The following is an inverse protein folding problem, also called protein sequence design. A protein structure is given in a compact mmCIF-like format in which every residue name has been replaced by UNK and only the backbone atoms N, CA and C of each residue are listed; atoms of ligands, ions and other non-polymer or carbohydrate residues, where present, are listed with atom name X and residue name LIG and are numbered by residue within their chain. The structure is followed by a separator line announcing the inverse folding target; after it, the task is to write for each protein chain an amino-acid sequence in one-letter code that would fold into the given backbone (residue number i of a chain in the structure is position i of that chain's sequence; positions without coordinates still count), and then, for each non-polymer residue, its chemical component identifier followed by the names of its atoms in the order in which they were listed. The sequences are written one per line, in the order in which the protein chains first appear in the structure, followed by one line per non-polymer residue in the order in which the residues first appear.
data_IF_081093621831
#
_entry.id   IF_081093621831
#
_cell.length_a   1.000
_cell.length_b   1.000
_cell.length_c   1.000
_cell.angle_alpha   90.00
_cell.angle_beta   90.00
_cell.angle_gamma   90.00
#
_symmetry.space_group_name_H-M   'P 1'
#
loop_
_entity.id
_entity.type
_entity.pdbx_description
1 polymer ?
#
# COMPACT_ATOMS: atom_id res chain seq x y z
N UNK A 1 3.35 18.92 1.85
CA UNK A 1 2.58 17.51 2.03
C UNK A 1 3.35 16.44 2.85
N UNK A 2 2.31 15.83 3.12
CA UNK A 2 3.40 14.23 4.23
C UNK A 2 3.89 13.39 3.52
N UNK A 3 3.19 13.27 2.71
CA UNK A 3 3.67 12.22 1.76
C UNK A 3 5.19 12.46 1.27
N UNK A 4 5.27 13.37 0.91
CA UNK A 4 6.75 13.82 0.19
C UNK A 4 7.64 14.06 1.31
N UNK A 5 7.40 14.36 2.71
CA UNK A 5 8.34 14.40 3.52
C UNK A 5 8.83 13.01 4.37
N UNK A 6 7.48 12.13 3.87
CA UNK A 6 8.34 10.81 4.15
C UNK A 6 9.42 10.38 3.18
N UNK A 7 8.70 10.54 1.71
CA UNK A 7 9.50 10.16 1.09
C UNK A 7 10.85 10.64 0.99
N UNK A 8 11.19 12.03 1.42
CA UNK A 8 12.60 12.53 1.35
C UNK A 8 13.43 11.75 2.52
N UNK A 9 12.56 11.79 3.38
CA UNK A 9 13.68 10.99 4.62
C UNK A 9 14.09 9.50 4.45
N UNK A 10 13.05 8.86 3.30
CA UNK A 10 13.29 7.44 2.66
C UNK A 10 14.55 7.11 1.63
N UNK A 11 14.27 8.70 1.05
CA UNK A 11 15.63 8.73 0.19
C UNK A 11 16.76 8.85 0.74
N UNK A 12 16.88 10.49 1.69
CA UNK A 12 18.06 10.28 2.21
C UNK A 12 18.93 9.37 3.08
N UNK A 13 17.50 8.08 3.40
CA UNK A 13 18.18 7.24 3.99
C UNK A 13 19.39 5.80 3.08
N UNK A 14 18.88 6.33 1.63
CA UNK A 14 18.90 5.49 0.50
C UNK A 14 18.68 4.27 0.81
N UNK A 15 17.17 4.34 1.17
CA UNK A 15 16.07 3.53 1.40
C UNK A 15 15.15 3.72 0.41
N UNK A 16 14.37 2.04 0.10
CA UNK A 16 13.38 2.26 -1.02
C UNK A 16 12.30 1.66 -0.59
N UNK A 17 10.91 2.56 -1.23
CA UNK A 17 9.60 2.19 -0.89
C UNK A 17 8.58 1.56 -2.05
N UNK A 18 7.90 0.93 -1.57
CA UNK A 18 6.38 0.73 -2.32
C UNK A 18 5.47 1.60 -1.80
N UNK A 19 4.70 2.12 -3.01
CA UNK A 19 3.70 2.71 -2.67
C UNK A 19 2.41 2.04 -3.50
N UNK A 20 1.09 1.65 -2.71
CA UNK A 20 -0.15 0.88 -2.73
C UNK A 20 -0.82 1.98 -2.86
N UNK A 21 -2.07 1.93 -4.24
CA UNK A 21 -2.95 2.33 -4.22
C UNK A 21 -4.20 1.85 -4.90
N UNK A 22 -5.57 2.13 -4.72
CA UNK A 22 -6.59 1.49 -5.05
C UNK A 22 -6.62 2.17 -6.80
N UNK A 23 -6.50 2.96 -6.95
CA UNK A 23 -6.94 3.94 -8.48
C UNK A 23 -5.81 4.19 -8.92
N UNK A 24 -6.06 3.43 -10.17
CA UNK A 24 -4.75 3.54 -11.47
C UNK A 24 -4.31 5.03 -11.35
N UNK A 25 -5.99 6.06 -11.42
CA UNK A 25 -5.62 7.22 -11.90
C UNK A 25 -4.76 8.23 -10.62
N UNK A 26 -4.46 8.21 -9.38
CA UNK A 26 -3.85 8.22 -8.66
C UNK A 26 -2.34 7.22 -8.54
N UNK A 27 -2.08 6.41 -8.92
CA UNK A 27 -0.79 6.12 -9.24
C UNK A 27 -0.11 7.13 -10.47
N UNK A 28 -0.80 7.41 -11.90
CA UNK A 28 -0.04 8.26 -12.66
C UNK A 28 0.16 9.56 -12.17
N UNK A 29 -1.00 9.84 -11.22
CA UNK A 29 -0.77 11.07 -10.51
C UNK A 29 0.60 11.40 -9.82
N UNK A 30 0.82 10.35 -8.73
CA UNK A 30 1.99 10.35 -7.53
C UNK A 30 3.14 9.93 -8.41
N UNK A 31 3.21 9.38 -9.75
CA UNK A 31 4.63 9.20 -10.45
C UNK A 31 4.69 10.64 -11.06
N UNK A 32 3.82 11.19 -11.26
CA UNK A 32 3.99 12.50 -11.55
C UNK A 32 4.77 13.78 -10.82
N UNK A 33 4.05 13.54 -9.63
CA UNK A 33 4.90 14.45 -8.52
C UNK A 33 6.07 13.78 -8.11
N UNK A 34 5.96 12.45 -8.05
CA UNK A 34 7.70 12.17 -7.49
C UNK A 34 8.49 12.50 -8.52
N UNK A 35 8.26 12.43 -10.10
CA UNK A 35 8.89 12.86 -11.20
C UNK A 35 9.43 14.23 -10.85
N UNK A 36 8.58 14.83 -10.63
CA UNK A 36 8.63 16.32 -10.44
C UNK A 36 9.47 16.98 -9.76
N UNK A 37 9.37 16.52 -8.49
CA UNK A 37 9.82 16.96 -7.75
C UNK A 37 11.47 16.18 -7.57
N UNK A 38 11.79 15.01 -7.36
CA UNK A 38 12.86 14.47 -7.44
C UNK A 38 13.56 14.08 -8.60
N UNK A 39 13.17 14.50 -9.76
CA UNK A 39 14.05 14.08 -10.58
C UNK A 39 13.97 12.85 -10.93
N UNK A 40 13.59 11.77 -10.25
CA UNK A 40 13.28 9.97 -10.07
C UNK A 40 11.93 9.55 -10.60
N UNK A 41 11.79 9.11 -11.82
CA UNK A 41 10.59 8.38 -11.92
C UNK A 41 10.54 6.93 -11.50
N UNK A 42 9.64 6.80 -11.00
CA UNK A 42 8.97 5.73 -10.09
C UNK A 42 8.52 4.68 -11.24
N UNK A 43 9.21 3.23 -10.99
CA UNK A 43 8.45 2.01 -11.32
C UNK A 43 7.13 2.03 -11.36
N UNK A 44 5.84 1.90 -12.19
CA UNK A 44 4.75 1.96 -11.88
C UNK A 44 3.84 0.41 -12.61
N UNK A 45 3.29 0.07 -11.70
CA UNK A 45 2.96 -1.29 -12.60
C UNK A 45 1.17 -1.14 -11.79
N UNK A 46 0.81 -1.41 -13.14
CA UNK A 46 -1.20 -1.57 -13.15
C UNK A 46 -1.30 -3.01 -14.13
N UNK A 47 -3.11 -3.25 -14.00
CA UNK A 47 -3.68 -4.56 -14.79
C UNK A 47 -3.00 -4.32 -15.72
N UNK A 48 -2.93 -3.61 -16.78
CA UNK A 48 -2.92 -4.41 -18.23
C UNK A 48 -1.03 -4.87 -18.50
N UNK A 49 -0.22 -4.19 -17.20
CA UNK A 49 1.09 -4.64 -17.26
C UNK A 49 1.18 -6.47 -17.82
N UNK A 50 1.95 -7.15 -18.59
CA UNK A 50 1.90 -8.40 -18.99
C UNK A 50 2.94 -9.14 -17.90
N UNK A 51 2.79 -10.16 -17.74
CA UNK A 51 3.59 -10.74 -16.65
C UNK A 51 4.86 -11.00 -16.73
N UNK A 52 5.49 -10.62 -18.38
CA UNK A 52 7.05 -10.55 -18.24
C UNK A 52 7.62 -9.50 -18.19
N UNK A 53 6.66 -7.79 -18.61
CA UNK A 53 7.05 -6.98 -18.04
C UNK A 53 6.60 -6.77 -16.46
N UNK A 54 5.99 -7.13 -16.25
CA UNK A 54 5.93 -7.31 -14.51
C UNK A 54 7.65 -7.77 -13.75
N UNK A 55 7.93 -9.06 -14.21
CA UNK A 55 9.12 -9.68 -13.38
C UNK A 55 10.29 -8.73 -13.89
N UNK A 56 10.32 -8.05 -15.16
CA UNK A 56 11.25 -7.16 -15.62
C UNK A 56 11.46 -5.94 -14.45
N UNK A 57 10.19 -5.16 -14.20
CA UNK A 57 9.75 -4.27 -13.46
C UNK A 57 10.40 -4.66 -11.93
N UNK A 58 10.03 -5.79 -11.46
CA UNK A 58 10.55 -6.36 -10.19
C UNK A 58 12.14 -6.59 -10.10
N UNK A 59 11.91 -7.08 -10.86
CA UNK A 59 14.54 -7.02 -11.07
C UNK A 59 14.79 -5.94 -11.17
N UNK A 60 14.13 -4.47 -11.83
CA UNK A 60 14.94 -3.69 -12.11
C UNK A 60 14.83 -2.70 -11.06
N UNK A 61 13.29 -2.76 -9.84
CA UNK A 61 13.46 -2.58 -8.72
C UNK A 61 14.56 -2.91 -7.91
N UNK A 62 14.70 -4.55 -7.74
CA UNK A 62 15.66 -5.12 -7.00
C UNK A 62 17.21 -4.80 -7.12
N UNK A 63 17.10 -4.78 -8.48
CA UNK A 63 18.84 -4.72 -8.65
C UNK A 63 19.36 -3.65 -9.21
N UNK A 64 18.47 -2.26 -9.42
CA UNK A 64 19.19 -1.11 -9.80
C UNK A 64 18.87 -0.09 -9.04
N UNK A 65 20.18 0.56 -8.36
CA UNK A 65 20.05 1.69 -7.68
C UNK A 65 19.12 3.04 -7.95
N UNK A 66 18.55 3.29 -9.17
CA UNK A 66 18.24 4.44 -9.91
C UNK A 66 16.60 4.57 -9.11
N UNK A 67 15.96 3.31 -8.82
CA UNK A 67 14.36 2.83 -9.08
C UNK A 67 14.47 2.92 -7.34
N UNK A 68 14.40 3.76 -6.26
CA UNK A 68 14.24 3.87 -5.16
C UNK A 68 12.61 3.74 -4.76
N UNK A 69 11.63 3.71 -5.57
CA UNK A 69 10.04 3.73 -5.35
C UNK A 69 9.50 3.46 -6.61
N UNK A 70 8.59 2.23 -6.14
CA UNK A 70 7.33 1.38 -6.88
C UNK A 70 5.81 1.89 -6.47
N UNK A 71 5.30 2.36 -7.72
CA UNK A 71 3.95 2.14 -7.28
C UNK A 71 3.20 0.92 -7.65
N UNK A 72 2.23 1.02 -7.09
CA UNK A 72 1.15 -0.65 -7.41
C UNK A 72 -0.28 -0.31 -7.15
N UNK A 73 -0.92 -0.60 -8.04
CA UNK A 73 -2.22 -0.92 -7.98
C UNK A 73 -2.17 -2.18 -6.87
N UNK A 74 -3.10 -2.50 -6.30
CA UNK A 74 -3.55 -3.55 -5.26
C UNK A 74 -4.27 -4.49 -5.82
N UNK A 75 -5.12 -4.18 -7.03
CA UNK A 75 -5.66 -5.51 -8.03
C UNK A 75 -4.17 -5.89 -8.93
N UNK A 76 -3.36 -5.02 -9.02
CA UNK A 76 -1.97 -5.62 -10.23
C UNK A 76 -1.25 -6.52 -9.46
N UNK A 77 -1.12 -6.05 -7.99
CA UNK A 77 -0.21 -6.66 -7.18
C UNK A 77 0.10 -8.27 -6.68
N UNK A 78 -1.89 -8.75 -7.70
CA UNK A 78 -2.13 -9.98 -7.05
C UNK A 78 -1.51 -11.65 -7.03
N UNK A 79 -0.04 -11.23 -8.24
CA UNK A 79 0.78 -12.05 -8.69
C UNK A 79 2.13 -12.45 -8.23
N UNK A 80 2.24 -12.82 -6.75
CA UNK A 80 3.48 -13.26 -6.58
C UNK A 80 4.80 -12.59 -6.44
N UNK A 81 4.89 -11.24 -6.65
CA UNK A 81 5.58 -9.86 -6.92
C UNK A 81 6.59 -9.92 -5.62
N UNK A 82 8.07 -10.09 -5.78
CA UNK A 82 9.01 -10.41 -4.89
C UNK A 82 9.66 -8.83 -4.94
N UNK A 83 9.74 -7.96 -3.87
CA UNK A 83 9.75 -6.35 -3.89
C UNK A 83 10.66 -6.33 -2.73
N UNK A 84 11.61 -7.63 -2.07
CA UNK A 84 12.66 -7.44 -0.79
C UNK A 84 13.66 -6.49 -0.82
N UNK A 85 13.69 -5.42 -1.83
CA UNK A 85 14.76 -4.44 -1.89
C UNK A 85 14.18 -3.01 -1.03
N UNK A 86 12.71 -3.19 -1.14
CA UNK A 86 12.57 -2.06 -0.26
C UNK A 86 11.83 -2.51 1.35
N UNK A 87 11.93 -1.89 1.94
CA UNK A 87 11.80 -1.78 3.33
C UNK A 87 11.11 -0.55 4.04
N UNK A 88 10.23 0.43 2.99
CA UNK A 88 9.13 1.01 3.36
C UNK A 88 8.00 0.36 2.53
N UNK A 89 7.02 0.50 3.08
CA UNK A 89 5.81 -0.01 2.46
C UNK A 89 4.46 1.43 2.76
N UNK A 90 4.12 2.13 1.66
CA UNK A 90 2.94 3.14 1.92
C UNK A 90 1.88 2.55 1.35
N UNK A 91 0.26 2.36 2.63
CA UNK A 91 -1.05 2.64 1.73
C UNK A 91 -1.21 4.24 2.03
N UNK A 92 -1.36 4.41 0.76
CA UNK A 92 -1.26 5.86 0.23
C UNK A 92 -3.03 6.00 0.49
N UNK A 93 -3.95 5.09 0.14
CA UNK A 93 -5.35 5.04 0.49
C UNK A 93 -6.02 3.95 1.39
N UNK A 94 -6.64 3.68 2.10
CA UNK A 94 -6.96 2.88 3.01
C UNK A 94 -7.99 1.58 2.16
N UNK A 95 -7.16 0.28 2.48
CA UNK A 95 -8.84 -0.60 1.92
C UNK A 95 -9.35 -1.11 2.66
N UNK A 96 -10.79 -1.13 2.59
CA UNK A 96 -11.69 -1.67 3.40
C UNK A 96 -11.73 -3.11 3.94
N UNK A 97 -10.91 -3.81 3.25
CA UNK A 97 -10.25 -5.34 3.68
C UNK A 97 -8.89 -4.88 4.01
N UNK A 98 -8.29 -5.33 5.36
CA UNK A 98 -7.06 -5.59 5.86
C UNK A 98 -6.22 -6.74 5.43
N UNK A 99 -6.90 -7.79 5.26
CA UNK A 99 -6.38 -8.97 4.82
C UNK A 99 -5.57 -8.93 3.07
N UNK A 100 -6.22 -7.86 2.45
CA UNK A 100 -5.50 -7.16 1.32
C UNK A 100 -4.47 -6.22 1.61
N UNK A 101 -4.50 -5.25 2.26
CA UNK A 101 -3.14 -4.55 3.34
C UNK A 101 -2.20 -5.15 3.05
N UNK A 102 -2.55 -6.24 4.19
CA UNK A 102 -1.57 -7.37 4.60
C UNK A 102 -1.09 -8.08 3.09
N UNK A 103 -1.75 -8.47 2.74
CA UNK A 103 -1.22 -9.47 1.62
C UNK A 103 -0.48 -8.60 0.65
N UNK A 104 -0.74 -7.27 0.93
CA UNK A 104 -0.01 -6.11 -0.38
C UNK A 104 1.71 -5.77 0.16
N UNK A 105 1.65 -6.03 1.81
CA UNK A 105 2.88 -5.63 2.84
C UNK A 105 3.51 -6.79 2.66
N UNK A 106 2.88 -8.25 2.45
CA UNK A 106 3.81 -9.05 2.54
C UNK A 106 4.49 -8.73 1.04
N UNK A 107 4.77 -8.15 0.25
CA UNK A 107 5.25 -8.20 -0.97
C UNK A 107 6.98 -8.04 -0.37
N UNK A 108 6.65 -7.05 -0.29
CA UNK A 108 8.20 -6.60 1.24
C UNK A 108 8.54 -7.52 1.66
N UNK A 109 7.84 -7.78 3.11
CA UNK A 109 8.02 -8.57 4.09
C UNK A 109 7.89 -10.27 3.42
N UNK A 110 9.04 -10.97 2.44
CA UNK A 110 9.47 -12.13 2.13
C UNK A 110 10.54 -12.60 2.92
N UNK A 111 10.38 -13.82 2.47
CA UNK A 111 11.41 -14.87 2.55
C UNK A 111 12.67 -14.22 1.14
N UNK A 112 14.31 -13.61 2.13
CA UNK A 112 15.01 -12.64 1.84
C UNK A 112 15.11 -11.19 2.04
N UNK A 113 14.24 -11.12 2.66
CA UNK A 113 14.52 -9.34 3.67
C UNK A 113 14.96 -9.72 4.98
N UNK A 114 16.34 -8.36 4.72
CA UNK A 114 16.92 -8.78 5.48
C UNK A 114 16.84 -6.94 6.27
N UNK A 115 16.16 -6.59 6.60
CA UNK A 115 15.86 -5.15 6.64
C UNK A 115 14.32 -5.15 7.85
N UNK A 116 14.27 -4.48 8.58
CA UNK A 116 13.20 -3.99 9.14
C UNK A 116 12.20 -3.39 7.97
N UNK A 117 11.31 -3.61 8.33
CA UNK A 117 10.33 -3.28 6.71
C UNK A 117 8.59 -2.26 7.72
N UNK A 118 8.96 -1.20 7.48
CA UNK A 118 7.99 0.28 7.87
C UNK A 118 6.71 -0.14 7.10
N UNK A 119 5.93 0.06 7.74
CA UNK A 119 4.39 0.43 7.22
C UNK A 119 3.91 1.11 7.46
N UNK A 120 3.48 2.70 6.87
CA UNK A 120 2.75 3.91 6.65
C UNK A 120 1.88 3.47 5.93
N UNK A 121 0.57 4.16 7.09
CA UNK A 121 -0.44 4.06 6.51
C UNK A 121 -1.16 5.83 6.24
N UNK A 122 -1.61 6.23 5.19
CA UNK A 122 -1.49 7.42 4.77
C UNK A 122 -3.65 7.87 5.44
N UNK A 123 -3.65 8.55 6.30
CA UNK A 123 -5.44 8.37 6.71
C UNK A 123 -5.66 9.79 6.26
N UNK A 124 -6.78 10.25 5.84
CA UNK A 124 -7.49 11.68 5.63
C UNK A 124 -8.62 12.12 7.16
N UNK A 125 -7.86 12.82 8.02
CA UNK A 125 -8.80 13.08 8.95
C UNK A 125 -10.37 13.54 8.68
N UNK A 126 -11.45 13.50 9.82
CA UNK A 126 -12.86 14.03 9.10
C UNK A 126 -12.97 12.94 7.59
N UNK A 127 -12.77 12.11 7.68
CA UNK A 127 -13.30 11.78 6.29
C UNK A 127 -13.69 10.14 6.49
N UNK A 128 -14.25 9.61 5.49
CA UNK A 128 -14.56 8.13 5.90
C UNK A 128 -13.65 6.93 6.37
N UNK A 129 -12.22 7.46 5.57
CA UNK A 129 -10.94 6.51 5.67
C UNK A 129 -10.83 6.41 7.19
N UNK A 130 -10.56 7.60 7.81
CA UNK A 130 -10.64 7.89 9.62
C UNK A 130 -11.79 6.79 10.42
N UNK A 131 -12.89 6.76 10.00
CA UNK A 131 -13.83 6.23 10.56
C UNK A 131 -13.41 4.72 10.41
N UNK A 132 -13.64 4.12 9.07
CA UNK A 132 -13.05 2.68 8.72
C UNK A 132 -11.98 2.00 9.88
N UNK A 133 -10.89 3.40 9.81
CA UNK A 133 -9.41 2.85 10.22
C UNK A 133 -10.02 2.30 12.19
N UNK A 134 -10.75 3.37 12.46
CA UNK A 134 -10.86 3.48 13.84
C UNK A 134 -11.92 1.75 14.02
N UNK A 135 -12.85 1.85 13.40
CA UNK A 135 -13.72 0.61 13.64
C UNK A 135 -12.88 -0.77 13.04
N UNK A 136 -11.96 -0.76 11.96
CA UNK A 136 -10.98 -1.77 11.65
C UNK A 136 -10.31 -2.32 13.02
N UNK A 137 -9.80 -1.22 13.81
CA UNK A 137 -8.72 -1.32 15.06
C UNK A 137 -9.44 -2.06 16.02
N UNK A 138 -10.31 -1.25 16.39
CA UNK A 138 -11.88 -1.56 17.06
C UNK A 138 -11.97 -3.03 17.36
N UNK A 139 -12.25 -3.53 15.93
CA UNK A 139 -12.22 -4.95 15.44
C UNK A 139 -11.01 -6.01 15.48
N UNK A 140 -10.13 -5.07 15.34
CA UNK A 140 -8.81 -6.01 15.48
C UNK A 140 -8.62 -6.60 17.06
N UNK A 141 -9.07 -5.52 18.15
CA UNK A 141 -8.87 -6.04 19.33
C UNK A 141 -9.79 -7.22 19.79
N UNK A 142 -10.85 -7.12 19.03
CA UNK A 142 -11.80 -8.32 19.69
C UNK A 142 -11.64 -9.54 18.73
N UNK A 143 -11.13 -9.42 17.36
CA UNK A 143 -10.76 -10.66 16.50
C UNK A 143 -9.34 -11.48 17.22
N UNK A 144 -8.77 -10.71 17.94
CA UNK A 144 -7.44 -11.54 18.81
C UNK A 144 -7.85 -12.33 19.49
N UNK A 145 -9.39 -12.33 19.50
CA UNK A 145 -10.28 -13.81 20.31
C UNK A 145 -11.10 -14.64 19.76
N UNK A 146 -11.59 -14.22 18.33
CA UNK A 146 -12.05 -15.37 17.43
C UNK A 146 -11.30 -15.05 15.79
N UNK A 147 -10.46 -16.28 15.89
CA UNK A 147 -9.76 -16.68 13.80
C UNK A 147 -11.09 -16.77 13.71
N UNK A 148 -11.53 -16.11 12.42
CA UNK A 148 -12.32 -16.12 11.09
C UNK A 148 -12.52 -15.19 10.17
N UNK A 149 -12.65 -15.40 9.11
CA UNK A 149 -12.60 -15.09 7.86
C UNK A 149 -12.70 -13.09 7.86
N UNK A 150 -12.16 -13.05 6.73
CA UNK A 150 -11.73 -12.06 6.40
C UNK A 150 -12.39 -11.33 5.00
N UNK A 151 -13.21 -12.18 4.45
CA UNK A 151 -14.37 -11.11 3.17
C UNK A 151 -15.77 -10.59 3.31
N UNK A 152 -15.99 -11.24 4.55
CA UNK A 152 -17.63 -11.14 5.04
C UNK A 152 -17.78 -10.01 5.69
N UNK A 153 -16.85 -9.51 6.06
CA UNK A 153 -17.16 -8.15 7.20
C UNK A 153 -18.24 -6.59 6.37
N UNK A 154 -18.01 -6.20 5.46
CA UNK A 154 -19.28 -5.38 5.05
C UNK A 154 -20.46 -6.21 4.99
N UNK A 155 -20.53 -7.30 4.69
CA UNK A 155 -22.32 -8.21 4.67
C UNK A 155 -22.88 -8.19 6.19
N UNK A 156 -21.97 -8.06 7.36
CA UNK A 156 -21.67 -8.63 8.66
C UNK A 156 -22.20 -7.55 9.40
N UNK A 157 -22.03 -6.16 9.06
CA UNK A 157 -21.65 -4.85 9.93
C UNK A 157 -23.65 -4.80 9.91
N UNK A 158 -24.06 -4.58 11.09
CA UNK A 158 -25.37 -4.10 11.34
C UNK A 158 -25.72 -2.65 10.34
N UNK A 159 -27.12 -2.38 10.42
CA UNK A 159 -27.45 -1.01 9.82
C UNK A 159 -27.58 0.25 10.18
N UNK A 160 -27.02 -0.40 11.44
CA UNK A 160 -27.08 0.91 12.95
C UNK A 160 -24.91 1.23 12.48
N UNK A 161 -24.31 0.36 12.15
CA UNK A 161 -22.80 0.26 11.78
C UNK A 161 -22.67 1.42 10.67
N UNK A 162 -23.41 0.85 9.52
CA UNK A 162 -23.60 1.24 8.28
C UNK A 162 -24.47 2.82 8.05
N UNK A 163 -25.15 2.96 9.30
CA UNK A 163 -25.53 4.44 9.29
C UNK A 163 -24.68 5.48 9.84
N UNK A 164 -23.82 5.05 10.89
CA UNK A 164 -22.75 5.34 11.58
C UNK A 164 -21.65 5.62 10.45
N UNK A 165 -21.47 4.96 9.58
CA UNK A 165 -20.47 5.00 8.81
C UNK A 165 -20.32 6.33 7.47
N UNK A 166 -21.50 6.79 7.48
CA UNK A 166 -22.13 7.56 6.36
C UNK A 166 -22.87 8.78 6.56
N UNK A 167 -22.75 8.63 8.15
CA UNK A 167 -23.11 9.77 8.86
C UNK A 167 -22.20 10.64 8.91
N UNK A 168 -21.96 12.11 8.32
CA UNK A 168 -20.70 12.70 8.38
C UNK A 168 -21.32 13.94 9.30
#
# INVERSE_FOLDING_TARGET
MLLLQLLENIYEAGEKVIIFSQYKEMGDILNSIITEVYNKKPIQLHGGTTRKERDEMAKSFQNNAFYDTFILSLKAGGTGLNLTAANHVIHFDLWWNPALEAQATDRAFRIGQKKNVFVHRLITKGTLEEKIDKMLNSKKELSQLTVNNGEKWIGDLSNKDLKELVSL
#
